data_IF_256002605454
#
_entry.id   IF_256002605454
#
_cell.length_a   1.000
_cell.length_b   1.000
_cell.length_c   1.000
_cell.angle_alpha   90.00
_cell.angle_beta   90.00
_cell.angle_gamma   90.00
#
_symmetry.space_group_name_H-M   'P 1'
#
loop_
_entity.id
_entity.type
_entity.pdbx_description
1 polymer ?
#
# COMPACT_ATOMS: atom_id res chain seq x y z
N UNK A 1 18.18 -10.54 19.13
CA UNK A 1 17.29 -10.86 20.72
C UNK A 1 16.69 -11.64 20.62
N UNK A 2 16.62 -12.38 21.59
CA UNK A 2 15.54 -13.72 21.72
C UNK A 2 14.15 -13.32 21.43
N UNK A 3 13.83 -14.03 20.66
CA UNK A 3 12.03 -13.94 20.64
C UNK A 3 11.44 -13.71 21.70
N UNK A 4 10.80 -12.69 22.20
CA UNK A 4 9.98 -12.50 23.62
C UNK A 4 8.52 -13.32 23.15
N UNK A 5 9.35 -14.69 24.12
CA UNK A 5 8.29 -15.62 24.66
C UNK A 5 7.49 -15.30 25.08
N UNK A 6 6.39 -14.86 24.74
CA UNK A 6 4.86 -14.80 25.70
C UNK A 6 4.29 -15.88 26.69
N UNK A 7 4.87 -16.99 26.31
CA UNK A 7 4.34 -18.00 27.23
C UNK A 7 3.03 -18.60 26.96
N UNK A 8 2.32 -18.36 25.58
CA UNK A 8 1.24 -18.61 25.32
C UNK A 8 1.00 -19.69 24.05
N UNK A 9 0.99 -20.81 24.01
CA UNK A 9 1.09 -21.97 22.32
C UNK A 9 -0.59 -21.15 22.18
N UNK A 10 -0.21 -20.60 21.40
CA UNK A 10 -1.60 -20.37 20.20
C UNK A 10 -1.19 -19.90 18.88
N UNK A 11 -1.73 -20.06 18.06
CA UNK A 11 -1.66 -18.91 16.30
C UNK A 11 -1.30 -17.82 15.96
N UNK A 12 -2.37 -16.80 16.70
CA UNK A 12 -1.79 -15.56 17.27
C UNK A 12 -0.85 -15.26 17.90
N UNK A 13 -0.54 -15.35 19.47
CA UNK A 13 0.84 -15.48 19.55
C UNK A 13 1.55 -15.85 18.71
N UNK A 14 1.81 -16.99 17.87
CA UNK A 14 3.20 -17.20 17.23
C UNK A 14 3.05 -16.01 16.22
N UNK A 15 2.11 -15.53 15.16
CA UNK A 15 1.90 -14.53 15.06
C UNK A 15 2.67 -13.30 15.21
N UNK A 16 2.33 -12.91 16.17
CA UNK A 16 2.68 -11.50 16.98
C UNK A 16 4.35 -11.15 17.13
N UNK A 17 4.95 -12.98 17.76
CA UNK A 17 6.33 -12.98 17.96
C UNK A 17 7.46 -12.74 16.69
N UNK A 18 6.59 -13.14 15.48
CA UNK A 18 6.56 -13.59 14.18
C UNK A 18 7.23 -11.96 13.51
N UNK A 19 6.08 -11.75 13.67
CA UNK A 19 5.70 -9.54 12.65
C UNK A 19 5.23 -8.97 13.99
N UNK A 20 5.01 -8.68 15.03
CA UNK A 20 4.75 -8.02 15.88
C UNK A 20 5.64 -7.07 16.01
N UNK A 21 6.63 -6.98 16.09
CA UNK A 21 7.98 -6.55 16.14
C UNK A 21 7.64 -5.14 15.53
N UNK A 22 8.24 -3.55 15.67
CA UNK A 22 8.19 -2.40 15.37
C UNK A 22 9.01 -2.70 14.10
N UNK A 23 8.35 -2.33 12.69
CA UNK A 23 8.66 -2.60 11.26
C UNK A 23 8.45 -3.75 10.68
N UNK A 24 8.02 -4.59 10.81
CA UNK A 24 8.22 -5.86 10.66
C UNK A 24 6.73 -6.08 9.55
N UNK A 25 5.84 -5.69 9.82
CA UNK A 25 4.45 -5.75 8.82
C UNK A 25 4.61 -4.55 7.72
N UNK A 26 5.35 -3.20 7.86
CA UNK A 26 5.45 -2.01 7.52
C UNK A 26 6.94 -2.68 6.18
N UNK A 27 7.96 -3.34 6.62
CA UNK A 27 8.36 -4.14 5.39
C UNK A 27 8.45 -4.85 4.46
N UNK A 28 7.15 -5.90 5.45
CA UNK A 28 6.30 -6.98 4.74
C UNK A 28 4.75 -6.32 3.76
N UNK A 29 4.58 -5.20 4.44
CA UNK A 29 3.68 -4.18 3.43
C UNK A 29 4.03 -3.93 2.32
N UNK A 30 5.40 -2.96 2.14
CA UNK A 30 6.35 -2.90 0.83
C UNK A 30 6.64 -3.82 -0.03
N UNK A 31 6.78 -5.30 0.30
CA UNK A 31 7.23 -6.37 -0.20
C UNK A 31 6.18 -6.91 -0.98
N UNK A 32 5.05 -7.33 -0.39
CA UNK A 32 3.78 -7.59 -0.75
C UNK A 32 3.88 -6.56 -1.97
N UNK A 33 4.06 -5.69 -2.26
CA UNK A 33 3.82 -5.14 -4.07
C UNK A 33 4.96 -5.59 -4.52
N UNK A 34 6.14 -6.06 -4.44
CA UNK A 34 6.72 -6.71 -5.11
C UNK A 34 8.38 -6.82 -4.52
N UNK A 35 9.43 -7.44 -5.10
CA UNK A 35 10.34 -7.51 -4.74
C UNK A 35 11.33 -5.90 -4.76
N UNK A 36 12.40 -6.04 -3.17
CA UNK A 36 12.90 -4.25 -2.81
C UNK A 36 14.26 -4.38 -2.65
N UNK A 37 15.15 -3.78 -3.05
CA UNK A 37 16.41 -3.77 -2.90
C UNK A 37 16.62 -2.96 -1.26
N UNK A 38 17.51 -3.15 -0.83
CA UNK A 38 17.96 -2.84 0.37
C UNK A 38 18.07 -1.39 1.26
N UNK A 39 18.38 -0.35 -0.49
CA UNK A 39 18.28 1.14 -0.24
C UNK A 39 16.58 1.30 -0.64
N UNK A 40 15.75 0.51 -1.81
CA UNK A 40 14.92 1.05 -1.94
C UNK A 40 14.03 0.92 -0.52
N UNK A 41 13.77 -0.63 0.02
CA UNK A 41 13.16 -0.03 1.38
C UNK A 41 13.46 0.91 2.86
N UNK A 42 14.66 0.89 2.81
CA UNK A 42 15.37 2.17 3.31
C UNK A 42 14.40 3.17 3.34
N UNK A 43 14.39 4.26 1.67
CA UNK A 43 13.58 5.05 1.12
C UNK A 43 12.41 4.76 1.41
N UNK A 44 11.38 3.79 1.48
CA UNK A 44 10.11 3.55 1.72
C UNK A 44 10.32 3.51 2.97
N UNK A 45 10.87 3.48 3.82
CA UNK A 45 10.84 3.84 5.64
C UNK A 45 11.87 4.70 5.78
N UNK A 46 10.88 6.02 6.06
CA UNK A 46 12.35 7.08 5.98
C UNK A 46 12.71 7.35 7.42
N UNK A 47 11.69 6.72 8.48
CA UNK A 47 11.94 6.75 9.63
C UNK A 47 12.53 5.93 10.61
N UNK A 48 12.59 4.65 9.33
CA UNK A 48 13.64 3.31 9.96
C UNK A 48 15.37 3.39 10.10
N UNK A 49 15.69 3.16 11.42
CA UNK A 49 17.03 3.38 11.41
C UNK A 49 17.95 2.02 10.82
N UNK A 50 18.88 1.94 10.00
CA UNK A 50 19.81 0.96 9.16
C UNK A 50 19.71 -0.03 9.66
N UNK A 51 20.46 0.14 11.15
CA UNK A 51 20.63 -0.79 11.59
C UNK A 51 19.82 -2.22 12.43
N UNK A 52 18.71 -1.24 12.54
CA UNK A 52 17.22 -2.04 12.85
C UNK A 52 16.50 -2.51 11.18
N UNK A 53 16.74 -1.60 10.42
CA UNK A 53 16.02 -2.22 8.98
C UNK A 53 16.90 -3.85 8.98
N UNK A 54 18.47 -3.81 8.77
CA UNK A 54 19.06 -5.19 8.50
C UNK A 54 18.32 -6.31 10.01
N UNK A 55 18.41 -5.76 10.64
CA UNK A 55 18.35 -6.80 11.84
C UNK A 55 16.64 -7.74 11.54
N UNK A 56 15.85 -6.47 11.27
CA UNK A 56 14.36 -7.16 10.81
C UNK A 56 14.49 -7.85 9.33
N UNK A 57 14.89 -7.80 8.79
CA UNK A 57 15.07 -8.14 7.55
C UNK A 57 15.70 -9.60 7.80
N UNK A 58 16.67 -10.15 8.59
CA UNK A 58 17.56 -10.72 9.19
C UNK A 58 16.51 -11.97 10.05
N UNK A 59 16.06 -11.56 10.92
CA UNK A 59 15.04 -11.83 11.70
C UNK A 59 14.10 -12.46 10.75
N UNK A 60 12.68 -11.79 9.81
CA UNK A 60 12.03 -12.30 8.71
C UNK A 60 12.18 -13.38 8.12
N UNK A 61 13.69 -13.21 7.46
CA UNK A 61 14.28 -14.35 6.76
C UNK A 61 14.52 -15.60 7.75
N UNK A 62 14.92 -15.34 8.92
CA UNK A 62 15.24 -16.69 9.95
C UNK A 62 13.40 -17.35 9.88
N UNK A 63 12.80 -16.99 9.85
CA UNK A 63 11.43 -16.89 10.29
C UNK A 63 10.59 -17.47 8.75
N UNK A 64 11.50 -17.04 7.89
CA UNK A 64 10.92 -18.40 6.79
C UNK A 64 10.47 -17.13 5.43
N UNK A 65 9.89 -15.98 6.31
CA UNK A 65 8.62 -14.82 5.64
C UNK A 65 9.19 -14.49 4.26
N UNK A 66 11.01 -14.19 4.31
CA UNK A 66 11.68 -13.19 3.24
C UNK A 66 12.45 -13.79 2.97
N UNK A 67 13.10 -14.20 1.39
CA UNK A 67 14.22 -14.63 1.06
C UNK A 67 14.96 -13.28 0.44
N UNK A 68 16.26 -13.73 0.24
CA UNK A 68 17.39 -13.02 -1.04
C UNK A 68 17.43 -13.80 -1.67
N UNK A 69 17.08 -13.10 -2.68
CA UNK A 69 17.20 -13.51 -4.02
C UNK A 69 18.08 -12.56 -5.36
N UNK A 70 19.03 -13.37 -5.98
CA UNK A 70 19.50 -12.15 -6.92
C UNK A 70 18.36 -12.26 -8.04
N UNK A 71 18.60 -10.66 -8.40
CA UNK A 71 17.67 -10.17 -9.89
C UNK A 71 18.50 -9.33 -10.20
N UNK A 72 19.04 -10.43 -11.63
CA UNK A 72 20.34 -9.57 -12.26
C UNK A 72 22.15 -9.30 -11.81
N UNK A 73 21.82 -8.45 -11.64
CA UNK A 73 23.37 -8.04 -11.18
C UNK A 73 23.02 -7.49 -9.76
N UNK A 74 22.03 -7.22 -9.17
CA UNK A 74 21.33 -6.87 -8.10
C UNK A 74 20.80 -8.10 -7.04
N UNK A 75 20.88 -8.04 -5.72
CA UNK A 75 20.32 -8.76 -4.80
C UNK A 75 19.00 -8.03 -4.38
N UNK A 76 17.85 -8.54 -4.20
CA UNK A 76 16.68 -8.07 -3.65
C UNK A 76 16.04 -9.37 -2.50
N UNK A 77 15.52 -8.51 -1.70
CA UNK A 77 14.01 -9.29 -0.59
C UNK A 77 13.43 -9.20 -1.32
N UNK A 78 12.63 -10.50 -1.25
CA UNK A 78 11.16 -10.90 -1.56
C UNK A 78 10.50 -12.08 -0.81
N UNK A 79 9.08 -11.69 -0.81
CA UNK A 79 8.25 -12.59 0.23
C UNK A 79 8.64 -14.04 -0.12
N UNK A 80 8.65 -15.13 0.35
CA UNK A 80 8.74 -16.69 0.39
C UNK A 80 6.70 -16.73 -0.26
N UNK A 81 6.59 -17.92 -0.22
CA UNK A 81 5.14 -18.25 -0.37
C UNK A 81 4.63 -18.34 1.00
N UNK A 82 4.93 -18.72 1.87
CA UNK A 82 4.39 -18.37 2.94
C UNK A 82 4.44 -17.16 3.63
N UNK A 83 5.36 -16.25 3.56
CA UNK A 83 4.94 -14.51 3.67
C UNK A 83 4.00 -14.04 2.86
N UNK A 84 4.12 -14.53 1.96
CA UNK A 84 2.72 -14.10 0.83
C UNK A 84 1.74 -14.51 1.38
N UNK A 85 1.20 -15.59 2.30
CA UNK A 85 0.24 -15.92 2.77
C UNK A 85 -0.17 -14.45 4.04
N UNK A 86 0.40 -13.89 4.42
CA UNK A 86 0.17 -12.41 5.13
C UNK A 86 -0.34 -11.34 4.80
N UNK A 87 -0.84 -11.28 2.96
CA UNK A 87 -1.61 -10.08 2.42
C UNK A 87 -2.63 -10.10 3.24
N UNK A 88 -3.41 -11.29 3.62
CA UNK A 88 -5.29 -10.58 3.41
C UNK A 88 -4.75 -10.05 5.11
N UNK A 89 -3.63 -10.69 5.84
CA UNK A 89 -3.68 -10.06 7.02
C UNK A 89 -3.41 -8.55 7.03
N UNK A 90 -2.32 -7.92 6.45
CA UNK A 90 -2.05 -6.78 6.18
C UNK A 90 -3.03 -6.02 5.83
N UNK A 91 -4.27 -6.32 4.51
CA UNK A 91 -5.01 -5.74 4.12
C UNK A 91 -6.16 -5.80 5.54
N UNK A 92 -6.50 -6.36 5.76
CA UNK A 92 -7.40 -5.86 6.95
C UNK A 92 -6.85 -5.41 8.02
N UNK A 93 -5.81 -5.01 8.44
CA UNK A 93 -5.30 -4.46 9.52
C UNK A 93 -5.09 -3.15 8.96
N UNK A 94 -4.51 -2.74 7.49
CA UNK A 94 -4.90 -1.45 7.04
C UNK A 94 -6.10 -0.94 7.10
N UNK A 95 -7.21 -1.44 6.90
CA UNK A 95 -8.88 -1.30 6.64
C UNK A 95 -9.30 -0.62 7.96
N UNK A 96 -9.03 -1.59 9.25
CA UNK A 96 -9.12 -1.66 10.60
C UNK A 96 -8.35 -0.16 10.79
N UNK A 97 -7.01 0.21 10.20
CA UNK A 97 -6.56 1.35 10.58
C UNK A 97 -7.04 2.28 10.35
N UNK A 98 -7.39 2.40 8.60
CA UNK A 98 -7.97 3.79 8.19
C UNK A 98 -9.19 4.43 8.99
N UNK A 99 -9.74 3.94 9.42
CA UNK A 99 -10.83 4.26 10.47
C UNK A 99 -10.39 4.72 11.78
N UNK A 100 -9.40 5.03 12.26
CA UNK A 100 -8.56 5.89 13.07
C UNK A 100 -8.03 6.88 12.58
N UNK A 101 -7.86 6.91 11.09
CA UNK A 101 -6.93 7.94 10.48
C UNK A 101 -7.56 9.55 10.98
N UNK A 102 -6.67 10.47 11.37
CA UNK A 102 -7.51 11.68 10.90
C UNK A 102 -6.97 12.35 10.02
N UNK A 103 -6.40 13.44 9.90
CA UNK A 103 -5.97 14.25 9.28
C UNK A 103 -4.69 14.58 9.04
N UNK A 104 -3.83 14.01 7.79
CA UNK A 104 -2.54 13.84 7.67
C UNK A 104 -1.57 14.96 8.35
N UNK A 105 -0.55 14.96 9.01
CA UNK A 105 0.44 15.39 9.84
C UNK A 105 1.62 15.72 8.79
N UNK A 106 1.81 16.89 8.48
CA UNK A 106 2.68 17.89 7.64
C UNK A 106 4.55 16.76 7.57
N UNK A 107 5.09 15.93 7.87
CA UNK A 107 5.91 15.26 8.18
C UNK A 107 5.41 13.99 7.38
N UNK A 108 4.55 13.60 7.37
CA UNK A 108 3.58 12.14 6.94
C UNK A 108 4.10 12.01 5.05
N UNK A 109 4.74 11.45 4.74
CA UNK A 109 4.43 11.32 3.43
C UNK A 109 3.58 10.32 2.99
N UNK A 110 3.09 9.89 1.77
CA UNK A 110 2.73 8.82 0.83
C UNK A 110 3.61 8.32 -0.02
N UNK A 111 4.20 7.27 0.37
CA UNK A 111 4.86 6.18 -0.40
C UNK A 111 4.43 5.25 -1.89
N UNK A 112 5.11 5.15 -2.78
CA UNK A 112 4.56 4.46 -3.57
C UNK A 112 3.91 2.89 -3.20
N UNK A 113 4.69 2.04 -2.44
CA UNK A 113 3.71 1.26 -1.68
C UNK A 113 3.16 0.97 -1.26
N UNK A 114 3.20 2.70 -0.27
CA UNK A 114 1.96 2.27 1.20
C UNK A 114 0.87 2.73 0.13
N UNK A 115 0.41 3.34 -0.80
CA UNK A 115 -0.88 3.90 -1.67
C UNK A 115 -1.09 2.61 -2.29
N UNK A 116 -0.25 2.32 -3.36
CA UNK A 116 -0.23 0.75 -3.91
C UNK A 116 -1.20 -0.14 -2.67
N UNK A 117 -0.93 -0.37 -1.75
CA UNK A 117 -1.70 -1.46 -0.16
C UNK A 117 -2.64 -0.34 -0.25
N UNK A 118 -2.69 0.77 0.16
CA UNK A 118 -4.59 1.63 0.47
C UNK A 118 -5.18 1.20 -0.88
N UNK A 119 -4.78 1.50 -2.10
CA UNK A 119 -5.94 1.24 -3.16
C UNK A 119 -6.16 -0.90 -3.01
N UNK A 120 -5.44 -1.34 -2.92
CA UNK A 120 -5.29 -2.82 -2.68
C UNK A 120 -6.68 -2.75 -1.57
N UNK A 121 -6.73 -2.22 -0.54
CA UNK A 121 -7.10 -2.15 0.65
C UNK A 121 -8.64 -1.83 0.22
N UNK A 122 -8.69 -1.05 -0.47
CA UNK A 122 -10.38 -0.07 -0.64
C UNK A 122 -10.85 -0.94 -1.86
N UNK A 123 -10.35 -1.45 -2.31
CA UNK A 123 -10.54 -1.65 -3.95
C UNK A 123 -11.81 -3.15 -3.79
N UNK A 124 -12.72 -2.68 -4.44
CA UNK A 124 -14.26 -3.44 -4.53
C UNK A 124 -14.49 -4.09 -5.42
N UNK A 125 -13.95 -5.11 -5.83
CA UNK A 125 -13.60 -6.03 -7.63
C UNK A 125 -14.99 -6.13 -7.69
N UNK A 126 -16.62 -6.28 -6.98
CA UNK A 126 -17.99 -6.51 -7.04
C UNK A 126 -18.19 -5.34 -7.82
N UNK A 127 -18.02 -4.18 -7.23
CA UNK A 127 -18.30 -2.99 -8.08
C UNK A 127 -17.05 -2.64 -9.35
N UNK A 128 -15.86 -2.89 -9.23
CA UNK A 128 -15.40 -3.07 -10.38
C UNK A 128 -15.54 -3.83 -11.53
N UNK A 129 -16.23 -5.22 -11.46
CA UNK A 129 -16.23 -6.18 -12.16
C UNK A 129 -17.74 -5.46 -13.34
N UNK A 130 -18.38 -4.79 -12.94
CA UNK A 130 -19.86 -4.12 -13.79
C UNK A 130 -19.42 -3.29 -14.38
N UNK A 131 -18.23 -2.44 -14.17
CA UNK A 131 -17.79 -1.34 -14.76
C UNK A 131 -16.44 -1.71 -15.93
N UNK A 132 -16.60 -0.28 -17.58
CA UNK A 132 -15.54 -0.67 -18.47
C UNK A 132 -13.92 -0.85 -17.74
N UNK A 133 -13.16 -1.60 -18.32
CA UNK A 133 -11.91 -1.24 -17.99
C UNK A 133 -11.10 0.37 -18.04
N UNK A 134 -10.89 0.91 -16.87
CA UNK A 134 -10.32 2.25 -17.02
C UNK A 134 -9.05 2.26 -16.28
N UNK A 135 -7.93 3.33 -16.65
CA UNK A 135 -6.60 3.22 -16.60
C UNK A 135 -6.20 4.38 -15.73
N UNK A 136 -6.04 5.26 -14.76
CA UNK A 136 -6.12 6.14 -13.67
C UNK A 136 -4.46 6.45 -13.81
N UNK A 137 -3.68 7.86 -14.15
CA UNK A 137 -2.58 8.22 -13.63
C UNK A 137 -2.76 8.67 -12.94
N UNK A 138 -1.66 8.65 -11.45
CA UNK A 138 -2.16 9.03 -10.06
C UNK A 138 -0.24 9.67 -9.49
N UNK A 139 -0.66 10.89 -9.07
CA UNK A 139 0.56 11.25 -8.69
C UNK A 139 0.36 12.05 -6.91
N UNK A 140 1.16 11.60 -6.26
CA UNK A 140 1.17 11.55 -4.52
C UNK A 140 1.66 12.02 -4.20
N UNK A 141 1.94 13.39 -4.61
CA UNK A 141 3.76 14.18 -4.07
C UNK A 141 4.36 13.71 -5.26
N UNK A 142 5.88 13.06 -4.77
CA UNK A 142 6.62 12.32 -5.58
C UNK A 142 6.24 10.39 -6.07
N UNK A 143 5.38 10.28 -5.49
CA UNK A 143 5.18 8.74 -6.24
C UNK A 143 3.79 8.86 -7.08
N UNK A 144 4.37 8.26 -8.34
CA UNK A 144 3.70 8.27 -9.58
C UNK A 144 2.88 6.73 -9.62
N UNK A 145 1.89 6.93 -9.84
CA UNK A 145 1.12 5.30 -10.28
C UNK A 145 0.22 5.33 -11.70
N UNK A 146 0.58 4.19 -12.42
CA UNK A 146 -0.35 3.49 -12.91
C UNK A 146 -1.13 2.32 -12.58
N UNK A 147 -2.88 2.85 -12.20
CA UNK A 147 -3.50 2.13 -11.71
C UNK A 147 -4.35 1.36 -12.42
N UNK A 148 -4.54 0.39 -13.30
CA UNK A 148 -5.77 -0.35 -14.52
C UNK A 148 -6.46 -1.31 -13.15
N UNK A 149 -7.88 -0.65 -13.79
CA UNK A 149 -9.19 -1.65 -13.26
C UNK A 149 -9.34 -2.43 -13.92
N UNK A 150 -9.58 -3.72 -14.34
CA UNK A 150 -9.86 -3.95 -15.28
C UNK A 150 -11.03 -5.46 -15.22
N UNK A 151 -12.32 -5.37 -15.36
CA UNK A 151 -13.36 -6.04 -14.16
C UNK A 151 -13.01 -6.32 -12.66
N UNK A 152 -12.71 -7.42 -12.28
CA UNK A 152 -12.47 -7.73 -10.83
C UNK A 152 -11.32 -7.72 -10.37
N UNK A 153 -10.05 -7.22 -11.23
CA UNK A 153 -8.85 -6.87 -11.31
C UNK A 153 -8.06 -6.23 -11.43
N UNK A 154 -7.26 -5.75 -10.06
CA UNK A 154 -6.31 -4.15 -9.70
C UNK A 154 -5.03 -4.99 -10.31
N UNK A 155 -4.37 -3.98 -11.08
CA UNK A 155 -2.45 -4.02 -11.06
C UNK A 155 -2.70 -2.64 -10.64
N UNK A 156 -1.37 -2.71 -10.12
CA UNK A 156 -0.74 -1.21 -10.05
C UNK A 156 0.49 -0.86 -9.92
N UNK A 157 1.32 -0.18 -11.15
CA UNK A 157 2.37 -0.30 -11.62
C UNK A 157 3.10 1.13 -11.12
N UNK A 158 4.01 1.33 -10.63
CA UNK A 158 5.30 2.47 -10.80
C UNK A 158 5.02 3.36 -11.86
N UNK A 159 4.94 4.40 -11.89
CA UNK A 159 5.76 5.48 -12.85
C UNK A 159 4.15 6.16 -13.91
N UNK A 160 4.22 6.72 -15.07
CA UNK A 160 3.65 7.43 -15.75
C UNK A 160 2.74 6.19 -16.59
N UNK A 161 2.39 6.99 -17.53
CA UNK A 161 1.99 5.81 -18.55
C UNK A 161 0.48 6.85 -19.32
N UNK A 162 -0.24 6.18 -20.67
CA UNK A 162 -1.26 6.52 -21.17
C UNK A 162 -2.29 6.02 -19.76
N UNK A 163 -3.30 7.07 -19.87
CA UNK A 163 -4.56 6.96 -18.52
C UNK A 163 -5.55 7.33 -19.58
N UNK A 164 -7.22 6.99 -19.20
CA UNK A 164 -8.38 7.73 -19.06
C UNK A 164 -8.45 8.78 -18.08
N UNK A 165 -7.96 8.88 -17.12
CA UNK A 165 -8.06 9.81 -16.34
C UNK A 165 -6.34 10.17 -15.59
N UNK A 166 -5.98 11.16 -15.51
CA UNK A 166 -5.08 11.54 -14.27
C UNK A 166 -5.04 12.78 -13.88
N UNK A 167 -4.83 12.67 -12.82
CA UNK A 167 -5.56 12.97 -11.13
C UNK A 167 -3.72 13.64 -10.63
N UNK A 168 -3.46 14.80 -9.79
CA UNK A 168 -2.81 14.73 -8.84
C UNK A 168 -3.63 14.63 -7.23
N UNK A 169 -3.02 13.98 -5.90
CA UNK A 169 -3.80 14.15 -4.87
C UNK A 169 -2.54 14.57 -3.43
N UNK A 170 -2.85 14.81 -2.59
CA UNK A 170 -2.02 14.85 -1.49
C UNK A 170 -2.90 13.75 -0.55
N UNK A 171 -2.13 13.15 0.86
CA UNK A 171 -2.14 12.23 2.10
C UNK A 171 -4.34 12.42 2.03
N UNK A 172 -4.80 13.93 1.66
CA UNK A 172 -6.03 14.15 1.75
C UNK A 172 -7.24 13.57 0.90
N UNK A 173 -6.84 12.53 0.15
CA UNK A 173 -7.02 11.93 -0.79
C UNK A 173 -8.04 10.36 -0.07
N UNK A 174 -7.66 10.44 1.13
CA UNK A 174 -8.40 9.71 2.13
C UNK A 174 -9.75 9.91 2.24
N UNK A 175 -10.27 11.40 2.08
CA UNK A 175 -11.49 12.24 2.48
C UNK A 175 -12.32 11.25 1.24
N UNK A 176 -11.90 11.25 0.20
CA UNK A 176 -12.34 10.85 -1.29
C UNK A 176 -12.86 9.32 -0.98
N UNK A 177 -11.70 8.40 -0.91
CA UNK A 177 -11.88 6.41 -0.41
C UNK A 177 -12.77 6.54 0.69
N UNK A 178 -12.62 7.41 1.30
CA UNK A 178 -13.81 7.26 2.70
C UNK A 178 -15.22 7.68 1.94
N UNK A 179 -15.54 8.11 1.42
CA UNK A 179 -16.36 8.76 1.55
C UNK A 179 -16.68 10.09 1.85
N UNK A 180 -16.05 10.89 3.03
CA UNK A 180 -15.95 12.02 3.57
C UNK A 180 -16.71 12.83 2.59
N UNK A 181 -15.70 13.32 1.33
CA UNK A 181 -15.69 14.15 0.17
C UNK A 181 -16.27 12.93 -1.23
N UNK A 182 -17.69 13.75 -1.42
CA UNK A 182 -17.62 13.63 -3.15
C UNK A 182 -16.69 14.07 -4.21
N UNK A 183 -17.02 13.32 -5.16
CA UNK A 183 -15.60 13.51 -6.20
C UNK A 183 -15.54 14.97 -6.83
N UNK A 184 -16.71 15.81 -7.25
CA UNK A 184 -16.76 17.09 -7.33
C UNK A 184 -16.37 18.07 -5.99
N UNK A 185 -16.73 17.64 -4.53
CA UNK A 185 -15.89 18.60 -3.69
C UNK A 185 -14.83 18.36 -3.43
N UNK A 186 -13.68 17.13 -3.40
CA UNK A 186 -12.70 16.93 -3.79
C UNK A 186 -11.88 17.81 -4.81
N UNK A 187 -12.44 17.89 -5.82
CA UNK A 187 -11.44 18.95 -6.55
C UNK A 187 -12.03 20.41 -6.29
N UNK A 188 -13.28 20.89 -5.75
CA UNK A 188 -12.93 21.91 -5.46
C UNK A 188 -12.39 22.51 -4.06
N UNK A 189 -12.52 21.50 -3.02
CA UNK A 189 -12.03 21.81 -2.11
C UNK A 189 -9.96 21.73 -2.30
N UNK A 190 -9.72 21.21 -3.57
CA UNK A 190 -8.38 21.01 -3.78
C UNK A 190 -7.24 19.85 -3.18
N UNK A 191 -8.45 19.08 -3.01
CA UNK A 191 -8.04 17.78 -2.05
C UNK A 191 -7.61 16.78 -3.68
N UNK A 192 -8.11 16.73 -4.95
CA UNK A 192 -7.92 16.67 -6.01
C UNK A 192 -7.78 17.31 -6.59
N UNK A 193 -6.65 17.52 -8.26
CA UNK A 193 -6.14 18.05 -9.35
C UNK A 193 -6.88 17.26 -10.65
N UNK A 194 -7.33 17.46 -11.39
CA UNK A 194 -7.38 16.43 -12.28
C UNK A 194 -6.53 17.03 -13.24
N UNK A 195 -5.82 16.38 -14.08
CA UNK A 195 -4.58 16.69 -15.39
C UNK A 195 -5.42 16.88 -16.43
N UNK A 196 -5.52 15.79 -16.37
CA UNK A 196 -5.95 15.33 -17.86
C UNK A 196 -6.89 14.33 -17.95
N UNK A 197 -7.74 14.17 -19.01
CA UNK A 197 -8.91 13.03 -18.73
C UNK A 197 -10.32 13.45 -18.96
N UNK A 198 -11.13 12.26 -19.02
CA UNK A 198 -12.39 12.71 -18.38
C UNK A 198 -12.60 12.97 -16.89
N UNK A 199 -13.78 13.95 -16.17
CA UNK A 199 -13.40 14.10 -14.71
C UNK A 199 -14.70 13.48 -14.52
N UNK A 200 -15.63 13.11 -15.22
CA UNK A 200 -16.61 11.75 -14.56
C UNK A 200 -15.94 10.72 -13.87
N UNK A 201 -14.62 10.20 -14.82
CA UNK A 201 -14.19 9.07 -13.99
C UNK A 201 -13.58 9.31 -12.56
N UNK A 202 -13.41 9.95 -12.06
CA UNK A 202 -13.30 10.66 -10.22
C UNK A 202 -14.29 9.95 -9.54
N UNK A 203 -15.74 10.42 -10.01
CA UNK A 203 -16.90 9.22 -9.55
C UNK A 203 -16.26 7.89 -9.70
N UNK A 204 -16.25 6.85 -10.46
CA UNK A 204 -15.83 5.40 -11.03
C UNK A 204 -14.54 5.32 -9.78
N UNK A 205 -13.61 5.95 -10.03
CA UNK A 205 -12.28 6.06 -8.83
C UNK A 205 -13.35 5.83 -7.05
N UNK A 206 -13.45 6.78 -6.84
CA UNK A 206 -14.42 6.71 -5.81
C UNK A 206 -15.54 5.47 -5.47
N UNK A 207 -15.90 5.02 -6.26
CA UNK A 207 -16.89 3.72 -6.39
C UNK A 207 -15.99 2.63 -6.42
N UNK A 208 -15.16 2.75 -7.19
CA UNK A 208 -14.34 1.47 -7.09
C UNK A 208 -13.32 1.51 -5.88
N UNK A 209 -13.01 2.06 -5.40
CA UNK A 209 -11.69 2.19 -4.00
C UNK A 209 -12.40 3.13 -2.96
N UNK A 210 -13.07 2.22 -2.35
CA UNK A 210 -13.84 2.69 -0.69
C UNK A 210 -13.08 2.06 0.58
N UNK A 211 -13.37 2.43 1.48
CA UNK A 211 -13.03 2.08 2.77
C UNK A 211 -14.00 2.76 3.56
N UNK A 212 -14.56 2.60 4.30
CA UNK A 212 -16.02 3.34 4.98
C UNK A 212 -15.17 3.75 6.54
N UNK A 213 -14.95 4.67 6.97
CA UNK A 213 -14.49 5.11 8.07
C UNK A 213 -15.10 4.64 9.25
#
# INVERSE_FOLDING_TARGET
MAARDYGQYCGVTRAVELVGERWALLIIRDLLVGPRRYGELAAGLPRIPSNILAARLKELQEAGIIRRAPRSRVIVYELTPYGRELEPVVLALGAWGFKAMGDPREEQIVTPDSMTMALRTAFRPQIAAELPTTVYGAHFGAAELLIRVDGPTLDVARGDGPADLAFSAGPGIRRLISGELAPTAAIEAGVVEVLHGRGDLLGRFADTFHLAA
#
